data_IF_735437193015
#
_entry.id   IF_735437193015
#
_cell.length_a   1.000
_cell.length_b   1.000
_cell.length_c   1.000
_cell.angle_alpha   90.00
_cell.angle_beta   90.00
_cell.angle_gamma   90.00
#
_symmetry.space_group_name_H-M   'P 1'
#
loop_
_entity.id
_entity.type
_entity.pdbx_description
1 polymer ?
#
# COMPACT_ATOMS: atom_id res chain seq x y z
N UNK A 1 1.85 -22.16 12.61
CA UNK A 1 0.39 -21.89 12.50
C UNK A 1 0.27 -20.31 11.80
N UNK A 2 0.51 -20.44 10.70
CA UNK A 2 0.33 -18.50 10.85
C UNK A 2 -0.99 -17.84 11.28
N UNK A 3 -0.84 -16.91 11.96
CA UNK A 3 -1.65 -16.50 12.84
C UNK A 3 -2.71 -15.71 11.36
N UNK A 4 -3.90 -15.93 11.67
CA UNK A 4 -4.72 -15.44 9.97
C UNK A 4 -4.85 -13.87 9.95
N UNK A 5 -4.45 -13.23 11.28
CA UNK A 5 -4.10 -11.65 11.30
C UNK A 5 -2.83 -11.28 10.35
N UNK A 6 -1.28 -12.21 10.47
CA UNK A 6 -0.69 -12.11 9.89
C UNK A 6 -0.82 -12.31 8.18
N UNK A 7 -1.68 -13.38 7.86
CA UNK A 7 -1.86 -13.95 6.20
C UNK A 7 -2.41 -12.63 5.94
N UNK A 8 -3.97 -12.11 6.67
CA UNK A 8 -4.62 -10.79 6.42
C UNK A 8 -3.94 -9.62 5.64
N UNK A 9 -2.71 -9.39 7.14
CA UNK A 9 -1.92 -8.54 7.17
C UNK A 9 -1.19 -8.53 5.45
N UNK A 10 -0.42 -9.26 5.36
CA UNK A 10 -0.06 -9.73 4.03
C UNK A 10 -0.70 -9.66 2.91
N UNK A 11 -1.85 -9.95 2.71
CA UNK A 11 -3.11 -9.72 1.63
C UNK A 11 -3.06 -8.22 1.31
N UNK A 12 -3.51 -7.61 2.46
CA UNK A 12 -3.07 -6.46 2.43
C UNK A 12 -2.23 -5.29 1.56
N UNK A 13 -1.32 -5.61 2.81
CA UNK A 13 0.06 -5.23 2.10
C UNK A 13 0.55 -5.39 0.54
N UNK A 14 0.39 -6.64 0.13
CA UNK A 14 0.09 -7.23 -0.88
C UNK A 14 -0.67 -6.24 -1.99
N UNK A 15 -2.04 -6.15 -2.18
CA UNK A 15 -3.01 -5.77 -2.52
C UNK A 15 -2.87 -4.14 -2.64
N UNK A 16 -2.17 -3.29 -1.55
CA UNK A 16 -1.59 -2.20 -1.51
C UNK A 16 -0.72 -1.97 -2.69
N UNK A 17 0.25 -2.77 -2.87
CA UNK A 17 1.61 -2.45 -3.58
C UNK A 17 1.30 -2.87 -4.74
N UNK A 18 0.47 -3.69 -5.02
CA UNK A 18 -0.28 -4.20 -6.84
C UNK A 18 -0.80 -2.82 -6.84
N UNK A 19 -1.65 -2.22 -6.30
CA UNK A 19 -2.65 -1.05 -6.76
C UNK A 19 -1.65 0.20 -7.09
N UNK A 20 -0.61 0.19 -5.86
CA UNK A 20 -0.05 1.59 -6.02
C UNK A 20 0.98 1.41 -7.34
N UNK A 21 1.66 0.40 -7.97
CA UNK A 21 2.29 0.00 -9.08
C UNK A 21 1.54 0.38 -10.41
N UNK A 22 0.19 -0.28 -10.59
CA UNK A 22 -0.78 -0.31 -11.42
C UNK A 22 -0.89 1.48 -11.45
N UNK A 23 -1.36 2.08 -10.58
CA UNK A 23 -1.33 3.83 -10.46
C UNK A 23 -0.56 4.24 -10.92
N UNK A 24 1.06 3.91 -10.43
CA UNK A 24 1.77 4.51 -10.56
C UNK A 24 2.50 4.85 -11.98
N UNK A 25 2.13 3.58 -12.93
CA UNK A 25 2.23 2.89 -14.26
C UNK A 25 1.43 3.32 -15.16
N UNK A 26 0.50 3.67 -14.66
CA UNK A 26 -0.98 3.39 -15.94
C UNK A 26 -1.41 5.19 -15.57
N UNK A 27 -1.48 5.69 -14.59
CA UNK A 27 -2.46 7.20 -14.27
C UNK A 27 -1.47 8.16 -13.97
N UNK A 28 -1.48 9.10 -15.10
CA UNK A 28 -1.60 10.15 -15.39
C UNK A 28 -0.96 11.15 -14.09
N UNK A 29 0.25 11.85 -13.51
CA UNK A 29 1.02 12.84 -12.58
C UNK A 29 -0.18 13.16 -11.96
N UNK A 30 -0.96 14.08 -12.71
CA UNK A 30 -2.31 14.92 -12.10
C UNK A 30 -3.30 14.19 -11.77
N UNK A 31 -3.61 13.40 -12.11
CA UNK A 31 -4.98 12.02 -11.66
C UNK A 31 -4.37 11.46 -10.32
N UNK A 32 -3.13 11.57 -10.07
CA UNK A 32 -2.77 10.57 -8.84
C UNK A 32 -2.25 11.61 -7.99
N UNK A 33 -2.89 12.72 -8.11
CA UNK A 33 -2.28 13.57 -6.42
C UNK A 33 -3.71 13.30 -5.45
N UNK A 34 -4.88 13.22 -6.09
CA UNK A 34 -6.11 12.24 -4.89
C UNK A 34 -5.10 11.54 -4.35
N UNK A 35 -4.63 10.61 -4.83
CA UNK A 35 -4.05 9.13 -3.78
C UNK A 35 -2.96 9.09 -3.31
N UNK A 36 -2.19 10.68 -2.79
CA UNK A 36 -1.11 11.28 -2.29
C UNK A 36 -1.06 10.91 -1.10
N UNK A 37 -2.08 10.94 0.02
CA UNK A 37 -2.32 11.09 1.04
C UNK A 37 -2.77 9.08 1.78
N UNK A 38 -3.03 8.39 0.93
CA UNK A 38 -2.76 7.18 0.53
C UNK A 38 -1.63 6.48 1.16
N UNK A 39 -1.08 6.98 -0.25
CA UNK A 39 0.50 6.33 -0.11
C UNK A 39 1.34 6.65 0.70
N UNK A 40 1.11 8.08 1.31
CA UNK A 40 1.47 8.35 2.65
C UNK A 40 1.24 7.22 4.04
N UNK A 41 0.09 7.21 4.18
CA UNK A 41 -0.30 6.36 5.21
C UNK A 41 0.14 4.98 5.07
N UNK A 42 0.28 4.61 3.84
CA UNK A 42 0.50 3.22 3.57
C UNK A 42 2.63 3.02 4.26
N UNK A 43 2.84 4.19 3.69
CA UNK A 43 4.40 4.47 4.00
C UNK A 43 4.89 4.64 5.65
N UNK A 44 3.73 5.02 6.13
CA UNK A 44 4.03 5.29 7.72
C UNK A 44 3.75 3.68 8.16
N UNK A 45 2.58 3.29 7.77
CA UNK A 45 2.11 1.82 8.50
C UNK A 45 3.41 0.70 8.29
N UNK A 46 3.98 0.80 7.14
CA UNK A 46 5.05 -0.35 6.41
C UNK A 46 6.49 0.47 7.63
N UNK A 47 6.55 1.58 7.41
CA UNK A 47 7.79 2.50 8.84
C UNK A 47 7.35 1.84 10.15
N UNK A 48 5.98 1.86 10.56
CA UNK A 48 5.89 1.45 11.79
C UNK A 48 5.99 -0.31 11.94
N UNK A 49 5.85 -1.32 10.89
CA UNK A 49 5.75 -2.33 11.10
C UNK A 49 7.02 -2.77 11.44
N UNK A 50 8.23 -2.14 10.64
CA UNK A 50 9.42 -2.88 10.24
C UNK A 50 10.51 -1.93 11.15
N UNK A 51 9.44 -1.19 12.44
CA UNK A 51 10.49 -0.14 13.83
C UNK A 51 10.34 -1.33 14.71
#
# INVERSE_FOLDING_TARGET
MTDSAELLSLLVVVEFAVTAAIVALLVPLDAAIPFLPLAIVFLVALFLYRS
#
